data_IF_900918694284
#
_entry.id   IF_900918694284
#
_cell.length_a   1.000
_cell.length_b   1.000
_cell.length_c   1.000
_cell.angle_alpha   90.00
_cell.angle_beta   90.00
_cell.angle_gamma   90.00
#
_symmetry.space_group_name_H-M   'P 1'
#
loop_
_entity.id
_entity.type
_entity.pdbx_description
1 polymer ?
#
# COMPACT_ATOMS: atom_id res chain seq x y z
N UNK A 1 1.96 10.79 -77.75
CA UNK A 1 2.29 10.75 -76.64
C UNK A 1 2.58 11.65 -75.86
N UNK A 2 2.26 13.28 -75.86
CA UNK A 2 2.79 14.42 -74.99
C UNK A 2 1.36 14.78 -73.96
N UNK A 3 0.15 14.37 -74.58
CA UNK A 3 -1.03 14.35 -73.49
C UNK A 3 -1.12 13.81 -72.16
N UNK A 4 -0.34 12.72 -72.33
CA UNK A 4 -0.77 11.39 -71.05
C UNK A 4 -0.02 12.12 -69.82
N UNK A 5 0.85 12.98 -69.89
CA UNK A 5 1.77 13.36 -68.58
C UNK A 5 0.68 14.07 -67.63
N UNK A 6 0.36 14.82 -68.64
CA UNK A 6 -0.52 15.84 -67.50
C UNK A 6 -2.06 15.33 -67.18
N UNK A 7 -2.52 14.16 -67.74
CA UNK A 7 -3.20 13.53 -67.01
C UNK A 7 -3.59 12.56 -65.66
N UNK A 8 -1.69 12.00 -65.93
CA UNK A 8 -1.38 11.46 -64.21
C UNK A 8 -0.88 13.08 -63.51
N UNK A 9 -0.32 14.05 -63.78
CA UNK A 9 -0.35 15.01 -63.06
C UNK A 9 -1.75 15.43 -62.14
N UNK A 10 -2.79 15.55 -62.68
CA UNK A 10 -4.04 16.28 -62.09
C UNK A 10 -4.78 14.70 -61.79
N UNK A 11 -4.52 13.75 -61.22
CA UNK A 11 -4.91 12.76 -60.43
C UNK A 11 -4.49 12.38 -58.94
N UNK A 12 -3.07 13.08 -59.34
CA UNK A 12 -2.48 13.38 -58.17
C UNK A 12 -2.25 14.56 -57.28
N UNK A 13 -2.87 15.57 -57.71
CA UNK A 13 -3.11 16.69 -56.76
C UNK A 13 -4.83 16.59 -56.35
N UNK A 14 -5.70 15.60 -56.89
CA UNK A 14 -7.18 15.73 -56.18
C UNK A 14 -6.93 14.62 -55.29
N UNK A 15 -6.30 13.94 -54.33
CA UNK A 15 -6.07 13.66 -53.20
C UNK A 15 -6.03 14.49 -51.57
N UNK A 16 -5.41 15.52 -51.83
CA UNK A 16 -5.01 16.39 -51.11
C UNK A 16 -6.28 17.32 -50.35
N UNK A 17 -7.22 17.36 -50.35
CA UNK A 17 -8.55 18.28 -49.76
C UNK A 17 -9.38 17.45 -48.75
N UNK A 18 -8.93 16.57 -48.24
CA UNK A 18 -10.02 16.31 -46.68
C UNK A 18 -8.80 16.25 -45.74
N UNK A 19 -8.12 17.88 -45.53
CA UNK A 19 -8.04 18.13 -44.58
C UNK A 19 -9.21 18.27 -43.45
N UNK A 20 -9.75 17.34 -42.52
CA UNK A 20 -11.05 17.57 -42.04
C UNK A 20 -10.83 18.91 -40.88
N UNK A 21 -11.36 19.68 -41.07
CA UNK A 21 -11.44 21.29 -40.22
C UNK A 21 -11.67 20.77 -39.02
N UNK A 22 -10.98 19.85 -37.82
CA UNK A 22 -10.87 19.44 -36.59
C UNK A 22 -10.91 21.13 -36.05
N UNK A 23 -12.34 21.31 -35.18
CA UNK A 23 -12.38 22.27 -34.35
C UNK A 23 -12.02 21.89 -33.29
N UNK A 24 -10.80 22.08 -32.64
CA UNK A 24 -9.85 22.05 -31.46
C UNK A 24 -10.76 22.49 -30.07
N UNK A 25 -11.57 23.38 -30.69
CA UNK A 25 -12.29 23.54 -29.62
C UNK A 25 -13.46 22.77 -29.01
N UNK A 26 -13.86 21.64 -29.68
CA UNK A 26 -14.93 20.59 -29.94
C UNK A 26 -14.11 19.56 -29.08
N UNK A 27 -14.77 19.52 -28.01
CA UNK A 27 -14.49 17.99 -27.37
C UNK A 27 -14.85 16.99 -27.85
N UNK A 28 -13.84 16.27 -27.86
CA UNK A 28 -14.57 14.94 -28.57
C UNK A 28 -15.22 14.04 -28.00
N UNK A 29 -16.05 13.74 -28.70
CA UNK A 29 -17.29 12.79 -28.12
C UNK A 29 -16.76 11.53 -27.50
N UNK A 30 -17.08 11.03 -26.18
CA UNK A 30 -16.30 9.98 -25.42
C UNK A 30 -16.12 8.97 -26.45
N UNK A 31 -15.64 8.00 -26.13
CA UNK A 31 -16.11 6.54 -27.07
C UNK A 31 -16.87 5.39 -26.27
N UNK A 32 -17.04 4.31 -26.88
CA UNK A 32 -17.85 3.63 -25.70
C UNK A 32 -17.50 3.02 -24.33
N UNK A 33 -18.19 3.20 -23.10
CA UNK A 33 -17.34 2.87 -22.61
C UNK A 33 -16.74 0.84 -22.78
N UNK A 34 -15.45 1.22 -22.76
CA UNK A 34 -14.85 -0.31 -22.41
C UNK A 34 -15.49 -1.54 -21.61
N UNK A 35 -15.67 -2.32 -22.49
CA UNK A 35 -16.62 -3.70 -21.16
C UNK A 35 -15.07 -4.22 -20.64
N UNK A 36 -15.46 -4.17 -19.19
CA UNK A 36 -14.11 -5.09 -18.34
C UNK A 36 -14.56 -5.92 -17.79
N UNK A 37 -13.56 -7.30 -18.30
CA UNK A 37 -13.47 -8.09 -17.82
C UNK A 37 -12.56 -8.40 -17.33
N UNK A 38 -13.01 -8.83 -15.75
CA UNK A 38 -12.25 -9.07 -14.63
C UNK A 38 -11.91 -11.09 -14.76
N UNK A 39 -10.65 -11.12 -14.65
CA UNK A 39 -10.81 -12.60 -14.95
C UNK A 39 -10.80 -13.24 -13.70
N UNK A 40 -11.39 -14.28 -13.66
CA UNK A 40 -11.01 -15.05 -12.16
C UNK A 40 -9.93 -15.53 -12.18
N UNK A 41 -8.96 -15.56 -10.51
CA UNK A 41 -8.47 -16.20 -10.60
C UNK A 41 -8.45 -17.65 -10.00
N UNK A 42 -7.58 -18.50 -10.53
CA UNK A 42 -7.04 -19.79 -10.30
C UNK A 42 -7.27 -20.28 -8.99
N UNK A 43 -7.60 -20.38 -8.53
CA UNK A 43 -7.77 -20.75 -6.65
C UNK A 43 -7.00 -22.17 -6.09
N UNK A 44 -6.38 -22.47 -5.46
CA UNK A 44 -5.80 -23.79 -5.06
C UNK A 44 -4.97 -23.64 -3.83
N UNK A 45 -5.50 -24.56 -2.64
CA UNK A 45 -4.28 -24.56 -1.61
C UNK A 45 -3.34 -26.14 -1.45
N UNK A 46 -2.31 -25.80 -0.77
CA UNK A 46 -1.23 -26.67 -0.48
C UNK A 46 -1.92 -27.27 0.96
N UNK A 47 -1.06 -28.21 0.72
CA UNK A 47 -1.41 -29.48 2.23
C UNK A 47 -0.81 -28.50 3.39
N UNK A 48 -0.03 -27.53 3.26
CA UNK A 48 0.41 -26.41 4.33
C UNK A 48 -0.68 -25.69 4.73
N UNK A 49 -1.33 -25.65 4.12
CA UNK A 49 -2.01 -24.57 4.32
C UNK A 49 -1.96 -23.38 3.02
N UNK A 50 -1.32 -23.38 2.68
CA UNK A 50 -1.11 -21.70 1.93
C UNK A 50 -1.84 -21.82 0.51
N UNK A 51 -2.66 -20.49 0.76
CA UNK A 51 -3.66 -20.26 -0.48
C UNK A 51 -2.74 -19.83 -1.92
N UNK A 52 -2.93 -20.21 -2.83
CA UNK A 52 -2.21 -19.79 -4.27
C UNK A 52 -3.58 -19.51 -4.92
N UNK A 53 -3.46 -17.86 -5.27
CA UNK A 53 -4.06 -17.40 -6.54
C UNK A 53 -3.35 -16.91 -7.85
N UNK A 54 -3.56 -17.69 -9.05
CA UNK A 54 -3.09 -17.42 -10.49
C UNK A 54 -3.98 -16.54 -11.31
N UNK A 55 -3.81 -15.31 -11.76
CA UNK A 55 -4.35 -14.86 -12.76
C UNK A 55 -3.35 -14.64 -13.92
N UNK A 56 -3.80 -15.74 -14.93
CA UNK A 56 -3.00 -15.44 -16.11
C UNK A 56 -3.25 -14.09 -17.12
N UNK A 57 -1.99 -13.48 -17.33
CA UNK A 57 -2.30 -12.44 -18.12
C UNK A 57 -0.87 -12.26 -19.26
N UNK A 58 -0.95 -12.70 -20.12
CA UNK A 58 0.12 -12.48 -21.36
C UNK A 58 -0.05 -11.38 -22.21
N UNK A 59 0.33 -9.99 -21.50
CA UNK A 59 -0.46 -8.89 -22.55
C UNK A 59 1.06 -8.60 -22.65
N UNK A 60 1.80 -8.62 -21.53
CA UNK A 60 3.56 -8.15 -21.06
C UNK A 60 4.04 -9.42 -20.29
N UNK A 61 5.53 -9.32 -20.98
CA UNK A 61 5.93 -10.35 -20.22
C UNK A 61 6.98 -10.29 -19.31
N UNK A 62 5.73 -10.07 -17.95
CA UNK A 62 6.02 -9.80 -16.32
C UNK A 62 5.13 -10.18 -15.74
N UNK A 63 5.66 -10.92 -14.24
CA UNK A 63 5.21 -11.60 -13.33
C UNK A 63 4.72 -10.66 -12.03
N UNK A 64 4.26 -10.52 -11.82
CA UNK A 64 4.26 -10.51 -10.22
C UNK A 64 3.43 -11.19 -9.10
N UNK A 65 4.35 -10.92 -8.18
CA UNK A 65 4.47 -11.96 -7.07
C UNK A 65 3.83 -11.63 -5.98
N UNK A 66 3.14 -11.71 -4.84
CA UNK A 66 2.65 -11.23 -3.77
C UNK A 66 2.35 -12.12 -2.63
N UNK A 67 3.49 -12.35 -1.56
CA UNK A 67 2.83 -13.47 -0.27
C UNK A 67 2.19 -12.02 0.69
N UNK A 68 1.24 -12.65 1.25
CA UNK A 68 0.37 -12.09 2.38
C UNK A 68 0.03 -12.80 3.56
N UNK A 69 0.78 -12.37 4.86
CA UNK A 69 0.53 -13.08 5.55
C UNK A 69 -0.61 -12.63 6.89
N UNK A 70 -1.86 -13.00 5.94
CA UNK A 70 -3.22 -13.23 6.85
C UNK A 70 -3.24 -13.00 8.30
N UNK A 71 -3.04 -11.86 8.96
CA UNK A 71 -3.21 -11.89 10.52
C UNK A 71 -3.36 -10.76 11.30
N UNK A 72 -4.42 -10.70 12.09
CA UNK A 72 -4.45 -9.00 12.81
C UNK A 72 -3.28 -8.91 13.26
N UNK A 73 -2.98 -7.31 13.36
CA UNK A 73 -1.67 -6.66 14.38
C UNK A 73 -1.56 -7.09 15.52
N UNK A 74 -0.24 -7.40 15.22
CA UNK A 74 0.44 -8.15 17.02
C UNK A 74 1.02 -7.07 17.60
N UNK A 75 0.71 -7.25 18.97
CA UNK A 75 1.00 -6.43 20.23
C UNK A 75 2.59 -6.67 20.15
N UNK A 76 3.26 -5.96 20.11
CA UNK A 76 5.25 -6.55 20.87
C UNK A 76 5.83 -5.99 22.04
N UNK A 77 4.57 -4.99 22.12
CA UNK A 77 5.19 -5.04 23.79
C UNK A 77 6.85 -4.19 24.36
N UNK A 78 7.49 -4.82 25.09
CA UNK A 78 8.75 -4.24 25.37
C UNK A 78 9.54 -4.41 24.33
N UNK A 79 9.28 -5.04 23.53
CA UNK A 79 10.33 -5.67 21.92
C UNK A 79 9.22 -4.94 20.74
N UNK A 80 8.74 -4.26 21.06
CA UNK A 80 8.28 -3.25 19.57
C UNK A 80 9.27 -2.87 18.70
N UNK A 81 8.56 -3.26 17.13
CA UNK A 81 9.73 -3.65 16.04
C UNK A 81 10.48 -4.53 15.74
N UNK A 82 10.05 -5.97 16.50
CA UNK A 82 10.90 -7.40 16.47
C UNK A 82 10.16 -7.52 14.84
N UNK A 83 9.20 -7.12 14.44
CA UNK A 83 8.61 -8.01 13.35
C UNK A 83 9.31 -6.94 12.12
N UNK A 84 9.61 -5.57 11.93
CA UNK A 84 10.19 -5.08 10.88
C UNK A 84 11.84 -5.65 11.49
N UNK A 85 12.33 -6.00 12.69
CA UNK A 85 13.92 -6.80 12.39
C UNK A 85 13.85 -8.15 11.64
N UNK A 86 12.84 -8.55 12.03
CA UNK A 86 12.61 -9.87 11.35
C UNK A 86 12.48 -9.75 9.86
N UNK A 87 11.94 -9.14 9.34
CA UNK A 87 11.45 -8.84 8.15
C UNK A 87 12.85 -8.69 7.17
N UNK A 88 13.49 -7.64 8.06
CA UNK A 88 14.73 -7.31 7.62
C UNK A 88 15.76 -8.23 7.20
N UNK A 89 15.56 -9.24 8.12
CA UNK A 89 16.64 -10.67 7.89
C UNK A 89 16.00 -11.48 6.53
N UNK A 90 15.09 -11.40 6.12
CA UNK A 90 14.74 -12.26 4.70
C UNK A 90 15.41 -12.40 4.15
N UNK A 91 15.73 -10.79 3.86
CA UNK A 91 16.46 -10.77 2.44
C UNK A 91 18.06 -10.69 2.83
N UNK A 92 18.59 -11.68 4.11
CA UNK A 92 20.27 -11.31 4.34
C UNK A 92 20.65 -12.39 4.01
N UNK A 93 20.19 -13.60 3.19
CA UNK A 93 20.68 -14.73 3.02
C UNK A 93 19.68 -15.67 3.39
N UNK A 94 20.35 -17.20 3.40
CA UNK A 94 19.59 -18.41 3.66
C UNK A 94 20.56 -19.03 3.99
N UNK A 95 20.23 -20.50 4.40
CA UNK A 95 20.59 -21.23 4.76
C UNK A 95 21.64 -22.08 3.75
N UNK A 96 21.52 -21.55 2.33
CA UNK A 96 22.29 -22.28 1.25
C UNK A 96 23.04 -21.32 0.55
N UNK A 97 22.86 -19.88 0.58
CA UNK A 97 22.96 -18.68 0.12
C UNK A 97 23.46 -17.70 0.86
N UNK A 98 24.86 -16.99 0.95
CA UNK A 98 25.36 -15.91 1.62
C UNK A 98 24.43 -14.44 0.90
N UNK A 99 24.78 -13.76 1.74
CA UNK A 99 24.00 -12.21 1.39
C UNK A 99 24.42 -11.63 -0.11
N UNK A 100 25.81 -11.99 -0.15
CA UNK A 100 26.14 -11.57 -1.28
C UNK A 100 25.36 -12.38 -2.29
N UNK A 101 25.47 -13.79 -2.37
CA UNK A 101 25.11 -14.60 -3.49
C UNK A 101 24.06 -14.59 -3.67
N UNK A 102 22.92 -14.50 -2.64
CA UNK A 102 21.26 -13.96 -3.11
C UNK A 102 21.39 -12.66 -3.49
N UNK A 103 21.90 -11.97 -3.45
CA UNK A 103 21.88 -10.20 -4.09
C UNK A 103 22.45 -10.41 -5.38
N UNK A 104 23.49 -10.79 -5.58
CA UNK A 104 23.97 -10.94 -6.71
C UNK A 104 22.82 -11.96 -7.36
N UNK A 105 22.43 -12.62 -7.11
CA UNK A 105 21.20 -14.04 -8.03
C UNK A 105 19.96 -12.77 -8.33
N UNK A 106 19.66 -11.91 -7.78
CA UNK A 106 18.36 -11.32 -7.41
C UNK A 106 18.75 -10.22 -8.75
N UNK A 107 20.12 -9.35 -8.62
CA UNK A 107 20.51 -8.08 -9.68
C UNK A 107 20.63 -8.86 -10.88
N UNK A 108 21.41 -10.07 -11.12
CA UNK A 108 21.69 -10.64 -12.47
C UNK A 108 19.84 -10.57 -13.13
N UNK A 109 18.97 -11.57 -12.16
CA UNK A 109 18.12 -11.46 -13.12
C UNK A 109 16.81 -10.46 -13.11
N UNK A 110 17.65 -9.61 -12.60
CA UNK A 110 16.96 -7.87 -13.09
C UNK A 110 15.24 -7.78 -12.33
N UNK A 111 15.61 -8.39 -10.84
CA UNK A 111 14.28 -8.85 -10.27
C UNK A 111 13.88 -7.80 -9.21
N UNK A 112 13.00 -7.02 -8.78
CA UNK A 112 12.86 -6.53 -7.67
C UNK A 112 12.55 -7.76 -6.52
N UNK A 113 12.84 -7.83 -5.31
CA UNK A 113 12.53 -8.61 -4.05
C UNK A 113 12.42 -8.10 -2.67
N UNK A 114 10.84 -7.83 -2.05
CA UNK A 114 10.80 -7.46 -0.70
C UNK A 114 10.39 -7.91 0.28
N UNK A 115 10.86 -7.54 1.34
CA UNK A 115 10.07 -8.56 2.79
C UNK A 115 9.66 -7.24 3.26
N UNK A 116 8.48 -7.91 4.37
CA UNK A 116 7.77 -7.25 5.31
C UNK A 116 7.19 -7.81 6.27
N UNK A 117 7.19 -7.62 7.64
CA UNK A 117 6.12 -8.40 8.30
C UNK A 117 4.97 -8.97 8.42
N UNK A 118 4.74 -8.63 7.68
CA UNK A 118 3.18 -9.24 6.72
C UNK A 118 3.19 -10.01 5.28
N UNK A 119 4.68 -10.00 4.90
CA UNK A 119 4.60 -10.72 3.79
C UNK A 119 6.08 -10.64 2.78
N UNK A 120 5.85 -10.73 1.64
CA UNK A 120 6.83 -10.75 0.63
C UNK A 120 6.01 -10.18 -0.74
N UNK A 121 7.57 -9.44 -1.50
CA UNK A 121 6.82 -9.08 -2.80
C UNK A 121 7.68 -8.94 -4.26
N UNK A 122 7.72 -9.29 -5.52
CA UNK A 122 8.38 -9.29 -6.66
C UNK A 122 7.93 -8.94 -7.55
N UNK A 123 8.87 -8.40 -8.29
CA UNK A 123 8.42 -8.37 -9.56
C UNK A 123 9.92 -8.74 -11.00
N UNK A 124 9.17 -9.34 -11.47
CA UNK A 124 10.26 -10.19 -12.67
C UNK A 124 9.63 -10.25 -13.89
N UNK A 125 10.74 -10.43 -14.98
CA UNK A 125 10.14 -10.74 -16.44
C UNK A 125 9.77 -12.42 -16.32
N UNK A 126 8.52 -12.65 -17.28
CA UNK A 126 8.37 -14.43 -17.07
C UNK A 126 9.27 -15.31 -17.63
N UNK A 127 10.71 -14.85 -18.12
CA UNK A 127 11.14 -15.68 -18.54
C UNK A 127 12.07 -16.21 -17.24
N UNK A 128 12.38 -15.44 -16.42
CA UNK A 128 12.42 -15.42 -14.91
C UNK A 128 11.92 -16.05 -13.92
N UNK A 129 10.46 -15.86 -13.84
CA UNK A 129 9.62 -16.33 -13.17
C UNK A 129 9.74 -17.39 -11.64
N UNK A 130 10.44 -18.74 -12.59
CA UNK A 130 10.60 -19.79 -11.91
C UNK A 130 12.19 -19.76 -10.96
N UNK A 131 13.11 -18.51 -11.38
CA UNK A 131 13.80 -18.61 -10.54
C UNK A 131 14.07 -17.80 -9.45
N UNK A 132 12.79 -16.53 -9.80
CA UNK A 132 12.74 -15.46 -9.01
C UNK A 132 11.67 -16.12 -7.55
N UNK A 133 10.76 -16.97 -7.93
CA UNK A 133 9.93 -17.39 -6.78
C UNK A 133 10.82 -18.29 -6.25
N UNK A 134 11.89 -19.15 -6.80
CA UNK A 134 12.67 -20.28 -5.83
C UNK A 134 13.19 -19.56 -4.84
N UNK A 135 13.98 -18.33 -4.94
CA UNK A 135 14.51 -17.63 -4.74
C UNK A 135 13.80 -16.43 -3.52
N UNK A 136 12.46 -15.95 -3.41
CA UNK A 136 11.81 -15.67 -2.71
C UNK A 136 11.18 -16.95 -1.80
N UNK A 137 11.02 -17.91 -1.90
CA UNK A 137 10.85 -19.38 -1.43
C UNK A 137 11.69 -19.81 -0.59
N UNK A 138 12.93 -19.53 -0.73
CA UNK A 138 14.17 -19.93 0.07
C UNK A 138 14.50 -18.82 1.42
N UNK A 139 14.50 -17.83 0.42
CA UNK A 139 14.53 -16.81 1.72
C UNK A 139 13.33 -16.82 2.85
N UNK A 140 12.40 -16.95 2.08
CA UNK A 140 10.83 -16.67 3.44
C UNK A 140 11.25 -18.22 3.87
N UNK A 141 11.44 -19.58 3.61
CA UNK A 141 11.58 -20.95 4.67
C UNK A 141 12.91 -21.34 5.28
N UNK A 142 14.00 -20.72 4.59
CA UNK A 142 15.30 -21.29 5.09
C UNK A 142 16.29 -19.72 5.58
N UNK A 143 15.40 -18.94 6.17
CA UNK A 143 15.95 -16.69 6.48
C UNK A 143 17.50 -18.29 7.10
N UNK A 144 18.33 -17.24 7.25
CA UNK A 144 19.78 -17.21 8.29
C UNK A 144 19.56 -16.13 9.04
N UNK A 145 19.12 -16.32 10.31
CA UNK A 145 18.98 -15.43 10.88
C UNK A 145 20.30 -15.45 12.09
N UNK A 146 21.20 -14.20 12.06
CA UNK A 146 22.15 -13.74 12.79
C UNK A 146 22.24 -12.84 13.56
N UNK A 147 23.05 -13.09 14.88
CA UNK A 147 23.33 -11.97 15.60
C UNK A 147 23.86 -10.92 14.73
N UNK A 148 25.08 -10.81 14.01
CA UNK A 148 25.48 -9.49 13.68
C UNK A 148 24.43 -8.73 12.84
N UNK A 149 23.88 -9.61 11.54
CA UNK A 149 22.61 -9.02 10.83
C UNK A 149 21.40 -8.20 11.39
N UNK A 150 21.08 -8.72 12.60
CA UNK A 150 20.52 -8.34 13.66
C UNK A 150 20.37 -7.04 14.44
N UNK A 151 22.03 -7.12 14.65
CA UNK A 151 22.45 -5.51 15.48
C UNK A 151 22.34 -4.43 14.76
N UNK A 152 22.86 -4.87 12.94
CA UNK A 152 23.11 -4.06 11.94
C UNK A 152 21.90 -3.31 11.79
N UNK A 153 20.64 -4.41 11.76
CA UNK A 153 19.04 -4.14 11.73
C UNK A 153 18.73 -3.05 12.82
N UNK A 154 18.81 -2.65 13.92
CA UNK A 154 18.97 -2.53 15.07
C UNK A 154 19.98 -1.31 14.65
N UNK A 155 20.71 -1.29 14.73
CA UNK A 155 21.38 0.18 14.70
C UNK A 155 21.02 1.20 13.40
N UNK A 156 20.42 0.66 12.07
CA UNK A 156 20.11 1.23 10.99
C UNK A 156 18.62 1.72 11.92
N UNK A 157 17.92 1.05 12.84
CA UNK A 157 16.61 1.52 13.26
C UNK A 157 16.63 2.22 13.84
N UNK A 158 17.48 1.97 15.33
CA UNK A 158 17.82 3.47 16.06
C UNK A 158 18.38 4.93 15.12
N UNK A 159 19.16 5.17 14.05
CA UNK A 159 19.26 5.65 13.91
C UNK A 159 18.27 6.67 12.62
N UNK A 160 17.23 5.57 11.88
CA UNK A 160 16.04 6.39 11.64
C UNK A 160 15.25 6.56 12.25
N UNK A 161 14.82 6.60 13.54
CA UNK A 161 14.01 6.90 14.69
C UNK A 161 14.60 8.39 15.28
N UNK A 162 15.88 8.29 15.72
CA UNK A 162 16.78 9.83 15.54
C UNK A 162 16.53 11.04 14.57
N UNK A 163 16.67 10.34 13.05
CA UNK A 163 16.01 11.60 12.28
C UNK A 163 14.84 11.91 12.29
N UNK A 164 13.60 11.07 12.55
CA UNK A 164 12.44 11.27 13.10
C UNK A 164 11.85 12.05 14.31
N UNK A 165 12.48 12.20 15.09
CA UNK A 165 12.54 12.61 16.40
C UNK A 165 12.16 13.83 16.30
N UNK A 166 12.39 14.72 15.51
CA UNK A 166 12.37 16.14 15.40
C UNK A 166 10.75 16.30 13.91
N UNK A 167 10.28 15.31 13.53
CA UNK A 167 9.17 15.66 12.47
C UNK A 167 8.02 15.23 13.39
N UNK A 168 7.61 16.90 13.15
CA UNK A 168 5.85 17.01 13.46
C UNK A 168 4.82 16.02 12.63
N UNK A 169 5.51 15.74 11.40
CA UNK A 169 4.01 14.54 11.18
C UNK A 169 4.47 13.13 11.81
N UNK A 170 5.63 12.94 11.64
CA UNK A 170 5.51 11.52 12.73
C UNK A 170 5.24 11.42 14.41
N UNK A 171 5.32 12.53 14.89
CA UNK A 171 5.31 12.84 16.25
C UNK A 171 3.39 12.86 16.26
N UNK A 172 3.10 13.99 15.27
CA UNK A 172 1.62 14.02 15.21
C UNK A 172 0.75 12.25 15.01
N UNK A 173 1.54 11.50 13.75
CA UNK A 173 0.94 10.08 13.83
C UNK A 173 1.42 9.33 14.72
N UNK A 174 2.38 9.41 16.38
CA UNK A 174 2.09 8.42 16.76
C UNK A 174 1.62 9.00 18.22
N UNK A 175 0.99 10.09 18.23
CA UNK A 175 -0.10 10.92 19.40
C UNK A 175 -1.13 10.12 18.56
N UNK A 176 -1.37 10.46 17.34
CA UNK A 176 -2.90 9.76 17.09
C UNK A 176 -3.23 8.90 17.26
N UNK A 177 -2.17 7.33 16.96
CA UNK A 177 -1.85 5.90 17.42
C UNK A 177 -2.26 5.55 18.78
N UNK A 178 -1.34 6.36 18.89
CA UNK A 178 -1.86 6.04 21.11
C UNK A 178 -3.11 6.29 21.67
N UNK A 179 -3.55 7.50 21.17
CA UNK A 179 -4.74 8.36 21.77
C UNK A 179 -6.12 7.56 21.03
N UNK A 180 -5.96 7.00 19.34
CA UNK A 180 -7.01 6.53 19.06
C UNK A 180 -7.26 5.09 19.47
N UNK A 181 -6.22 3.97 19.40
CA UNK A 181 -5.60 3.08 20.11
C UNK A 181 -5.29 2.40 21.52
N UNK A 182 -4.90 3.24 21.86
CA UNK A 182 -3.95 2.95 23.07
C UNK A 182 -2.84 2.65 22.88
N UNK A 183 -1.97 3.10 24.07
CA UNK A 183 -0.39 2.44 23.99
C UNK A 183 0.07 1.16 24.46
N UNK A 184 -0.95 0.57 24.71
CA UNK A 184 -0.52 -0.96 25.38
C UNK A 184 -1.54 -2.25 24.07
N UNK A 185 -1.89 -0.93 22.98
CA UNK A 185 -2.51 -2.22 21.34
C UNK A 185 -1.22 -2.35 20.53
N UNK A 186 -1.30 -3.23 19.60
CA UNK A 186 -0.77 -3.20 18.28
C UNK A 186 -1.02 -2.46 17.59
N UNK A 187 -1.58 -1.30 17.35
CA UNK A 187 -2.17 -0.34 16.82
C UNK A 187 -1.69 1.25 17.10
N UNK A 188 -1.38 1.13 18.56
CA UNK A 188 -0.86 2.30 19.62
C UNK A 188 0.19 2.54 19.81
N UNK A 189 0.94 1.12 20.26
CA UNK A 189 2.40 1.05 20.57
C UNK A 189 2.92 1.72 18.94
N UNK A 190 4.32 2.05 19.62
CA UNK A 190 5.15 2.85 18.61
C UNK A 190 6.65 2.00 19.19
N UNK A 191 7.62 2.43 18.21
CA UNK A 191 8.64 1.74 18.41
C UNK A 191 9.92 2.62 18.94
N UNK A 192 10.47 2.10 19.95
CA UNK A 192 11.57 3.25 20.67
C UNK A 192 12.77 2.70 20.37
N UNK A 193 13.72 4.02 20.65
CA UNK A 193 15.58 3.28 20.98
C UNK A 193 15.82 2.15 22.13
N UNK A 194 14.78 2.28 23.03
CA UNK A 194 14.89 1.44 24.24
C UNK A 194 14.24 -0.47 24.08
N UNK A 195 13.07 0.03 23.19
CA UNK A 195 12.66 -1.28 22.57
C UNK A 195 12.86 -1.76 21.86
N UNK A 196 14.03 -1.45 20.86
CA UNK A 196 14.96 -1.93 19.49
C UNK A 196 15.73 -2.65 20.40
N UNK A 197 16.56 -2.19 21.51
CA UNK A 197 17.72 -2.28 22.08
C UNK A 197 17.39 -3.64 22.96
N UNK A 198 16.03 -3.75 23.65
CA UNK A 198 15.73 -5.40 24.20
C UNK A 198 15.83 -6.26 23.17
N UNK A 199 15.32 -6.11 21.62
CA UNK A 199 15.49 -7.62 20.90
C UNK A 199 16.36 -8.27 20.51
N UNK A 200 16.49 -9.41 21.30
CA UNK A 200 17.68 -10.22 21.01
C UNK A 200 17.27 -11.19 19.92
N UNK A 201 18.28 -11.97 19.24
CA UNK A 201 18.11 -12.86 18.24
C UNK A 201 17.14 -14.10 18.60
N UNK A 202 17.27 -14.28 19.45
CA UNK A 202 15.49 -15.50 19.89
C UNK A 202 14.27 -15.04 19.85
N UNK A 203 14.03 -13.89 20.07
CA UNK A 203 12.81 -12.79 19.52
C UNK A 203 12.37 -12.76 18.32
N UNK A 204 13.61 -12.80 17.24
CA UNK A 204 13.10 -12.44 16.56
C UNK A 204 13.24 -13.84 15.41
N UNK A 205 13.36 -14.93 16.08
CA UNK A 205 13.50 -16.12 15.44
C UNK A 205 11.70 -16.60 16.24
N UNK A 206 11.47 -16.42 17.22
CA UNK A 206 10.08 -16.77 17.62
C UNK A 206 9.01 -15.99 16.83
N UNK A 207 9.44 -14.79 16.47
CA UNK A 207 8.12 -14.27 15.84
C UNK A 207 7.92 -14.62 13.89
N UNK A 208 9.21 -14.80 13.76
CA UNK A 208 9.32 -15.89 12.84
C UNK A 208 8.49 -17.14 12.94
N UNK A 209 8.77 -17.92 13.49
CA UNK A 209 8.04 -19.17 13.94
C UNK A 209 6.69 -19.18 14.08
N UNK A 210 5.76 -18.07 14.92
CA UNK A 210 4.92 -17.90 15.40
C UNK A 210 3.88 -17.14 13.98
N UNK A 211 4.27 -16.27 13.60
CA UNK A 211 3.74 -15.41 12.63
C UNK A 211 4.04 -15.85 11.25
N UNK A 212 5.16 -15.97 11.02
CA UNK A 212 5.02 -16.12 9.17
C UNK A 212 5.13 -17.40 9.20
N UNK A 213 3.97 -17.53 8.66
CA UNK A 213 4.11 -19.84 7.90
C UNK A 213 2.68 -19.29 7.19
N UNK A 214 2.47 -20.81 6.50
CA UNK A 214 1.59 -20.40 5.41
C UNK A 214 0.38 -21.30 5.18
N UNK A 215 0.38 -21.62 6.94
CA UNK A 215 -1.42 -21.90 7.23
C UNK A 215 -2.57 -20.49 7.36
N UNK A 216 -1.24 -19.48 7.35
CA UNK A 216 -2.29 -17.89 7.36
C UNK A 216 -1.61 -17.15 6.24
N UNK A 217 -1.73 -17.75 5.16
CA UNK A 217 -0.68 -17.15 4.20
C UNK A 217 -1.73 -17.27 2.68
N UNK A 218 -1.28 -16.32 1.75
CA UNK A 218 -1.60 -16.25 0.34
C UNK A 218 -0.65 -15.88 -0.57
N UNK A 219 -0.39 -16.34 -1.32
CA UNK A 219 0.53 -16.46 -2.72
C UNK A 219 -0.58 -15.78 -3.49
N UNK A 220 -0.06 -14.54 -4.25
CA UNK A 220 -0.74 -14.48 -5.27
C UNK A 220 0.19 -13.89 -6.62
N UNK A 221 0.32 -14.79 -7.38
CA UNK A 221 0.90 -14.66 -8.67
C UNK A 221 0.13 -14.19 -9.67
N UNK A 222 0.33 -12.93 -10.70
CA UNK A 222 -0.23 -12.28 -11.74
C UNK A 222 0.88 -12.05 -12.97
N UNK A 223 0.54 -12.34 -13.80
CA UNK A 223 1.32 -12.01 -14.99
C UNK A 223 1.32 -13.45 -16.34
N UNK A 224 2.37 -13.12 -17.37
CA UNK A 224 1.97 -13.96 -17.80
C UNK A 224 3.31 -15.56 -17.98
N UNK A 225 2.37 -16.65 -17.31
CA UNK A 225 2.40 -17.61 -16.65
C UNK A 225 1.40 -18.38 -17.10
N UNK A 226 1.38 -20.13 -16.58
CA UNK A 226 0.34 -21.09 -16.79
C UNK A 226 0.21 -21.65 -15.31
N UNK A 227 -1.40 -21.79 -15.13
CA UNK A 227 -1.31 -21.86 -13.66
C UNK A 227 -1.08 -23.59 -13.68
N UNK A 228 -0.68 -24.43 -14.47
CA UNK A 228 -0.31 -25.84 -14.31
C UNK A 228 1.02 -25.90 -13.76
N UNK A 229 1.62 -25.01 -14.47
CA UNK A 229 3.22 -24.64 -14.53
C UNK A 229 3.92 -23.96 -12.91
N UNK A 230 2.66 -23.48 -12.42
CA UNK A 230 2.79 -22.29 -11.44
C UNK A 230 2.15 -23.17 -10.17
N UNK A 231 1.33 -24.18 -10.64
CA UNK A 231 1.19 -25.31 -9.56
C UNK A 231 2.08 -26.25 -8.94
N UNK A 232 2.71 -26.67 -9.92
CA UNK A 232 3.87 -27.69 -9.61
C UNK A 232 5.11 -26.93 -9.21
N UNK A 233 5.42 -25.93 -9.41
CA UNK A 233 6.17 -25.05 -9.04
C UNK A 233 6.42 -24.58 -7.65
N UNK A 234 5.22 -24.10 -7.33
CA UNK A 234 4.67 -23.57 -6.21
C UNK A 234 4.37 -24.87 -5.02
N UNK A 235 3.99 -25.93 -5.48
CA UNK A 235 3.92 -27.23 -4.15
C UNK A 235 5.39 -27.68 -4.14
N UNK A 236 6.81 -27.68 -5.17
CA UNK A 236 8.30 -27.99 -4.60
C UNK A 236 8.26 -27.17 -3.72
N UNK A 237 8.12 -25.94 -4.23
CA UNK A 237 9.09 -24.58 -3.60
C UNK A 237 8.22 -24.65 -1.97
N UNK A 238 7.48 -24.01 -2.24
CA UNK A 238 6.28 -23.86 -0.94
C UNK A 238 5.87 -24.98 0.18
N UNK A 239 6.10 -25.88 -0.81
CA UNK A 239 5.37 -27.24 0.18
C UNK A 239 6.07 -28.05 1.20
N UNK A 240 7.19 -27.90 1.45
CA UNK A 240 8.27 -27.99 2.95
C UNK A 240 7.89 -26.65 3.78
N UNK A 241 7.29 -25.65 3.78
CA UNK A 241 7.23 -24.32 4.62
C UNK A 241 6.23 -24.96 5.89
N UNK A 242 6.87 -25.18 7.01
CA UNK A 242 5.87 -25.62 8.03
C UNK A 242 4.88 -24.75 8.78
N UNK A 243 3.98 -25.37 9.32
CA UNK A 243 2.90 -24.40 9.32
C UNK A 243 2.80 -24.34 10.99
N UNK A 244 2.68 -22.89 11.14
CA UNK A 244 2.42 -22.44 13.00
C UNK A 244 1.68 -22.90 13.99
N UNK A 245 0.34 -23.50 12.87
CA UNK A 245 -0.92 -23.76 13.94
C UNK A 245 -1.42 -22.45 14.79
N UNK A 246 -0.91 -21.09 14.70
CA UNK A 246 -1.51 -20.18 15.10
C UNK A 246 -3.10 -19.50 14.95
N UNK A 247 -3.60 -19.80 16.01
CA UNK A 247 -4.77 -19.15 16.05
C UNK A 247 -4.79 -18.26 16.55
N UNK A 248 -5.50 -16.35 15.88
CA UNK A 248 -5.30 -15.26 15.90
C UNK A 248 -7.18 -15.38 16.38
N UNK A 249 -6.86 -14.66 17.89
CA UNK A 249 -8.09 -14.40 18.59
C UNK A 249 -8.72 -13.16 17.28
N UNK A 250 -10.33 -12.94 17.32
CA UNK A 250 -11.08 -11.87 16.72
C UNK A 250 -10.71 -10.64 16.88
N UNK A 251 -10.16 -9.27 16.45
CA UNK A 251 -10.36 -8.35 17.11
C UNK A 251 -11.57 -7.22 16.41
N UNK A 252 -11.38 -6.89 18.67
CA UNK A 252 -12.28 -5.92 18.99
C UNK A 252 -12.11 -4.86 18.14
N UNK A 253 -13.59 -4.16 17.37
CA UNK A 253 -13.55 -3.02 17.32
C UNK A 253 -13.14 -2.01 18.03
N UNK A 254 -12.38 -0.93 17.68
CA UNK A 254 -11.63 -0.01 18.57
C UNK A 254 -13.02 1.05 18.66
N UNK A 255 -13.29 1.72 19.43
CA UNK A 255 -14.44 2.57 19.81
C UNK A 255 -14.24 3.89 19.93
N UNK A 256 -15.36 4.28 19.35
CA UNK A 256 -14.91 5.72 18.73
C UNK A 256 -15.47 6.63 20.09
N UNK A 257 -14.61 8.08 20.30
CA UNK A 257 -14.77 8.19 21.54
C UNK A 257 -16.11 8.92 22.07
N UNK A 258 -17.04 9.36 22.85
CA UNK A 258 -18.25 9.76 23.26
C UNK A 258 -18.20 11.31 22.65
N UNK A 259 -17.18 12.16 22.71
CA UNK A 259 -16.99 13.57 22.28
C UNK A 259 -15.97 13.80 21.58
N UNK A 260 -15.31 14.80 20.79
CA UNK A 260 -14.45 15.41 19.99
C UNK A 260 -13.46 15.75 21.23
N UNK A 261 -12.57 15.38 20.90
CA UNK A 261 -10.94 15.55 21.61
C UNK A 261 -10.05 16.23 20.99
N UNK A 262 -9.35 17.30 21.74
CA UNK A 262 -8.46 18.17 20.68
C UNK A 262 -7.32 18.15 21.96
N UNK A 263 -6.22 17.08 21.25
CA UNK A 263 -4.93 17.20 21.49
C UNK A 263 -3.74 17.98 21.08
N UNK A 264 -2.83 18.65 22.05
CA UNK A 264 -2.08 19.52 21.29
C UNK A 264 -0.72 19.18 21.61
N UNK A 265 0.49 18.97 21.01
CA UNK A 265 1.58 18.39 21.03
C UNK A 265 2.56 19.71 20.58
N UNK A 266 3.20 20.37 21.53
CA UNK A 266 4.25 21.70 21.65
C UNK A 266 5.46 20.53 20.89
N UNK A 267 5.86 21.52 19.04
CA UNK A 267 7.21 21.15 18.54
C UNK A 267 7.82 22.42 18.60
N UNK A 268 8.48 22.84 19.82
CA UNK A 268 9.07 24.13 19.00
C UNK A 268 10.08 24.33 18.07
N UNK A 269 10.49 23.65 17.91
CA UNK A 269 10.99 23.23 16.14
C UNK A 269 10.24 22.96 15.01
N UNK A 270 9.22 23.16 15.16
CA UNK A 270 8.32 22.90 13.75
C UNK A 270 8.26 24.18 13.44
N UNK A 271 8.02 24.06 11.62
CA UNK A 271 8.40 25.43 11.31
C UNK A 271 6.61 25.10 10.46
N UNK A 272 6.07 24.33 10.56
CA UNK A 272 4.61 24.30 10.43
C UNK A 272 3.49 23.35 11.46
N UNK A 273 2.54 23.85 11.63
CA UNK A 273 1.88 22.90 12.74
C UNK A 273 1.29 21.63 11.50
N UNK A 274 0.96 20.51 12.01
CA UNK A 274 0.69 19.07 11.65
C UNK A 274 -1.16 19.10 12.04
N UNK A 275 -1.99 19.48 11.55
CA UNK A 275 -3.28 18.93 11.69
C UNK A 275 -3.48 17.81 11.34
N UNK A 276 -4.22 16.82 12.41
CA UNK A 276 -4.89 15.07 12.02
C UNK A 276 -6.11 15.23 12.68
N UNK A 277 -6.95 14.63 12.09
CA UNK A 277 -8.73 14.28 12.15
C UNK A 277 -8.91 13.10 12.17
N UNK A 278 -9.45 12.66 13.26
CA UNK A 278 -9.19 11.38 12.44
C UNK A 278 -10.08 10.47 13.52
N UNK A 279 -10.89 8.90 13.41
CA UNK A 279 -11.56 7.99 14.11
C UNK A 279 -11.47 6.58 13.92
N UNK A 280 -11.55 5.60 14.63
CA UNK A 280 -12.08 4.87 13.97
C UNK A 280 -13.64 4.43 13.38
N UNK A 281 -13.49 3.49 12.32
CA UNK A 281 -14.55 3.38 11.71
C UNK A 281 -14.94 1.74 11.68
N UNK A 282 -15.59 1.43 11.43
CA UNK A 282 -16.28 -0.74 10.98
C UNK A 282 -16.55 -0.43 9.82
N UNK A 283 -16.69 0.62 8.74
CA UNK A 283 -16.67 -0.02 7.39
C UNK A 283 -14.98 -0.98 6.66
N UNK A 284 -15.93 -2.09 6.50
CA UNK A 284 -15.12 -3.36 5.67
C UNK A 284 -15.78 -2.97 3.69
N UNK A 285 -14.82 -3.76 3.03
CA UNK A 285 -14.49 -3.48 1.80
C UNK A 285 -15.93 -4.62 1.31
N UNK A 286 -16.65 -5.40 2.49
CA UNK A 286 -17.52 -6.22 2.18
C UNK A 286 -18.87 -5.39 2.31
N UNK A 287 -18.57 -4.31 3.32
CA UNK A 287 -20.13 -3.81 3.51
C UNK A 287 -21.11 -3.48 2.36
N UNK A 288 -22.75 -3.06 2.55
CA UNK A 288 -22.66 -2.54 1.18
C UNK A 288 -22.71 -0.80 1.25
N UNK A 289 -22.63 -0.46 1.82
CA UNK A 289 -21.88 1.04 1.63
C UNK A 289 -20.59 1.54 1.64
N UNK A 290 -19.88 0.44 1.18
CA UNK A 290 -18.19 0.60 0.48
C UNK A 290 -18.12 1.53 0.03
N UNK A 291 -18.33 1.18 -1.46
CA UNK A 291 -18.34 2.60 -2.58
C UNK A 291 -19.58 3.49 -2.12
N UNK A 292 -20.48 4.07 -1.21
CA UNK A 292 -20.62 5.02 -1.00
C UNK A 292 -19.70 6.01 0.04
N UNK A 293 -18.87 5.51 0.57
CA UNK A 293 -17.80 5.97 1.82
C UNK A 293 -16.52 6.13 0.94
N UNK A 294 -16.36 5.35 -0.25
CA UNK A 294 -14.94 5.64 -0.99
C UNK A 294 -15.22 7.22 -1.61
N UNK A 295 -16.59 7.11 -2.45
CA UNK A 295 -16.95 7.93 -3.38
C UNK A 295 -17.06 9.68 -1.80
N UNK A 296 -17.82 9.10 -1.17
CA UNK A 296 -17.59 10.62 -0.01
C UNK A 296 -15.99 10.80 -0.05
N UNK A 297 -15.42 9.76 0.85
CA UNK A 297 -14.15 9.76 0.89
C UNK A 297 -13.58 11.27 -0.28
N UNK A 298 -13.51 10.24 -1.46
CA UNK A 298 -12.96 11.05 -2.53
C UNK A 298 -13.07 12.21 -2.83
N UNK A 299 -14.43 12.98 -2.66
CA UNK A 299 -15.06 14.58 -2.43
C UNK A 299 -14.45 15.12 -1.63
N UNK A 300 -14.54 14.39 -0.12
CA UNK A 300 -13.81 15.14 1.15
C UNK A 300 -12.31 15.32 0.40
N UNK A 301 -11.78 14.83 0.18
CA UNK A 301 -10.35 14.80 0.54
C UNK A 301 -9.44 13.60 -0.36
N UNK A 302 -10.20 13.05 -1.32
CA UNK A 302 -9.60 11.75 -1.97
C UNK A 302 -8.91 12.30 -3.34
N UNK A 303 -8.62 13.68 -3.51
CA UNK A 303 -7.83 14.35 -4.70
C UNK A 303 -7.62 16.15 -4.68
N UNK A 304 -6.77 16.28 -5.53
CA UNK A 304 -6.42 17.78 -5.39
C UNK A 304 -7.69 18.79 -5.81
N UNK A 305 -8.66 18.34 -6.87
CA UNK A 305 -10.05 18.67 -6.82
C UNK A 305 -11.00 18.49 -5.31
N UNK A 306 -10.61 17.91 -4.44
CA UNK A 306 -11.63 17.85 -3.51
C UNK A 306 -11.49 18.99 -2.31
N UNK A 307 -12.48 18.16 -1.76
CA UNK A 307 -13.24 19.95 -0.54
C UNK A 307 -11.99 20.37 -0.21
N UNK A 308 -11.77 19.26 0.65
CA UNK A 308 -10.35 19.57 2.05
C UNK A 308 -9.06 20.73 0.76
N UNK A 309 -8.84 20.51 -0.19
CA UNK A 309 -7.45 20.56 -0.89
C UNK A 309 -8.15 22.31 -1.52
N UNK A 310 -8.98 22.34 -2.18
CA UNK A 310 -9.88 23.26 -2.65
C UNK A 310 -9.83 24.40 -1.53
N UNK A 311 -10.25 24.07 -0.86
CA UNK A 311 -11.01 24.84 0.92
C UNK A 311 -9.20 25.63 1.02
N UNK A 312 -8.79 24.78 1.44
CA UNK A 312 -7.00 25.09 2.68
C UNK A 312 -6.91 25.52 1.44
N UNK A 313 -5.90 25.11 0.36
CA UNK A 313 -4.99 25.47 -0.49
C UNK A 313 -5.41 26.25 -1.14
N UNK A 314 -6.28 26.04 -1.96
CA UNK A 314 -6.61 27.15 -3.58
C UNK A 314 -7.27 28.36 -2.72
N UNK A 315 -8.54 28.02 -1.85
CA UNK A 315 -9.51 29.25 -1.57
C UNK A 315 -8.17 30.02 -0.34
N UNK A 316 -7.90 29.42 0.72
CA UNK A 316 -7.28 30.58 1.57
C UNK A 316 -5.48 30.31 1.63
N UNK A 317 -4.90 29.15 0.90
CA UNK A 317 -3.51 29.52 0.73
C UNK A 317 -2.90 28.98 2.01
N UNK A 318 -3.05 28.11 2.94
CA UNK A 318 -2.83 27.94 4.22
C UNK A 318 -1.94 26.29 4.32
N UNK A 319 -2.12 25.53 3.21
CA UNK A 319 -1.47 24.52 2.89
C UNK A 319 -0.90 24.05 1.86
N UNK A 320 -0.04 23.16 1.27
CA UNK A 320 0.50 23.01 0.26
C UNK A 320 -0.40 21.81 -0.66
N UNK A 321 -1.04 21.23 0.53
CA UNK A 321 -2.09 20.16 0.50
C UNK A 321 -2.56 19.86 1.78
N UNK A 322 -4.68 19.05 1.54
CA UNK A 322 -5.17 19.05 2.30
C UNK A 322 -5.70 18.11 2.10
N UNK A 323 -5.56 16.50 2.53
CA UNK A 323 -6.26 15.39 1.89
C UNK A 323 -6.70 14.12 3.24
N UNK A 324 -8.18 13.27 2.92
CA UNK A 324 -8.42 12.18 3.49
C UNK A 324 -8.08 10.88 2.72
N UNK A 325 -8.43 10.09 3.58
CA UNK A 325 -8.53 8.47 3.30
C UNK A 325 -9.25 7.67 4.17
N UNK A 326 -10.29 7.04 3.76
CA UNK A 326 -11.02 6.03 4.36
C UNK A 326 -10.03 4.92 4.43
N UNK A 327 -9.82 3.58 5.09
CA UNK A 327 -9.17 2.77 5.55
C UNK A 327 -10.23 1.62 5.60
N UNK A 328 -10.62 0.73 4.78
CA UNK A 328 -11.77 -0.35 4.92
C UNK A 328 -10.64 -1.79 5.36
N UNK A 329 -9.11 -1.45 6.08
CA UNK A 329 -8.73 -2.74 6.73
C UNK A 329 -9.59 -3.73 7.64
N UNK A 330 -9.47 -4.64 7.02
CA UNK A 330 -9.98 -6.15 7.50
C UNK A 330 -10.02 -5.76 9.42
N UNK A 331 -8.71 -5.24 9.43
CA UNK A 331 -8.43 -5.27 11.05
C UNK A 331 -8.77 -3.61 12.03
N UNK A 332 -8.65 -3.25 11.13
CA UNK A 332 -8.35 -1.73 11.49
C UNK A 332 -8.97 -0.45 10.99
N UNK A 333 -10.46 -0.72 10.40
CA UNK A 333 -10.45 0.20 9.28
C UNK A 333 -10.59 1.64 10.32
N UNK A 334 -10.18 3.18 9.94
CA UNK A 334 -10.26 4.38 9.99
C UNK A 334 -10.45 5.20 9.04
N UNK A 335 -10.92 6.57 9.50
CA UNK A 335 -10.49 7.65 8.61
C UNK A 335 -9.76 8.78 8.99
N UNK A 336 -9.13 9.04 8.99
CA UNK A 336 -8.03 9.80 8.63
C UNK A 336 -8.32 11.47 7.73
N UNK A 337 -7.95 12.37 8.43
CA UNK A 337 -7.51 13.58 7.26
C UNK A 337 -6.68 14.36 7.75
N UNK A 338 -5.87 15.16 7.14
CA UNK A 338 -4.31 15.87 7.55
C UNK A 338 -4.51 17.24 6.62
N UNK A 339 -3.24 17.86 7.09
CA UNK A 339 -2.40 18.77 6.64
C UNK A 339 -1.54 19.25 7.33
N UNK A 340 -0.22 19.91 6.59
CA UNK A 340 0.61 20.33 7.52
C UNK A 340 0.51 22.27 6.44
N UNK A 341 -0.09 23.16 7.84
CA UNK A 341 -0.39 24.37 7.64
C UNK A 341 0.90 25.27 8.16
N UNK A 342 0.60 26.64 7.98
CA UNK A 342 1.71 27.49 8.13
C UNK A 342 1.30 27.59 9.89
N UNK A 343 2.40 28.03 11.21
CA UNK A 343 1.90 27.91 12.45
C UNK A 343 0.64 29.06 12.60
N UNK A 344 1.03 30.54 11.80
CA UNK A 344 -0.37 31.67 11.71
C UNK A 344 -1.34 31.24 11.79
N UNK A 345 -1.89 30.30 11.02
CA UNK A 345 -3.17 29.82 10.30
C UNK A 345 -3.89 28.90 10.89
N UNK A 346 -3.03 28.00 12.08
CA UNK A 346 -3.52 26.60 12.62
C UNK A 346 -4.52 26.71 12.86
N UNK A 347 -5.80 27.53 14.15
CA UNK A 347 -6.62 27.63 14.19
C UNK A 347 -7.63 28.32 13.19
N UNK A 348 -7.35 28.69 12.06
CA UNK A 348 -8.18 29.01 11.02
C UNK A 348 -8.54 27.48 10.27
N UNK A 349 -7.26 27.22 9.87
CA UNK A 349 -7.40 26.12 9.13
C UNK A 349 -7.74 24.42 10.07
N UNK A 350 -7.91 24.63 11.31
CA UNK A 350 -9.10 23.44 12.07
C UNK A 350 -10.38 23.99 11.67
N UNK A 351 -10.72 25.01 12.03
CA UNK A 351 -11.89 25.70 11.52
C UNK A 351 -12.52 25.21 9.99
N UNK A 352 -11.84 25.94 8.84
CA UNK A 352 -12.19 25.14 7.81
C UNK A 352 -12.07 23.30 7.77
N UNK A 353 -11.44 22.79 8.70
CA UNK A 353 -11.23 20.94 8.18
C UNK A 353 -12.85 20.96 8.89
N UNK A 354 -12.72 21.50 10.26
CA UNK A 354 -14.45 21.21 10.33
C UNK A 354 -15.32 21.18 9.78
N UNK A 355 -15.66 23.00 8.90
CA UNK A 355 -16.66 22.63 8.31
C UNK A 355 -16.62 21.69 7.16
N UNK A 356 -15.57 21.48 6.48
CA UNK A 356 -15.39 20.85 5.17
C UNK A 356 -16.28 19.35 5.74
N UNK A 357 -15.60 18.33 6.84
CA UNK A 357 -16.12 17.31 8.21
C UNK A 357 -17.52 17.19 8.02
N UNK A 358 -18.03 18.67 8.72
CA UNK A 358 -19.47 18.51 8.76
C UNK A 358 -20.08 18.51 7.30
N UNK A 359 -20.04 19.13 6.34
CA UNK A 359 -20.32 19.42 5.35
C UNK A 359 -20.61 18.54 4.10
N UNK A 360 -19.54 17.07 4.40
CA UNK A 360 -19.86 16.04 3.24
C UNK A 360 -20.89 15.05 3.09
N UNK A 361 -22.13 15.46 4.27
CA UNK A 361 -23.70 15.18 4.43
C UNK A 361 -24.33 15.67 3.43
N UNK A 362 -23.97 16.98 2.62
CA UNK A 362 -24.44 18.03 1.43
C UNK A 362 -23.85 17.70 0.77
N UNK A 363 -23.72 16.63 -0.13
CA UNK A 363 -22.97 16.51 -1.69
C UNK A 363 -23.80 16.97 -2.83
N UNK A 364 -22.92 17.35 -3.66
CA UNK A 364 -24.10 18.10 -4.83
C UNK A 364 -23.98 16.91 -5.86
N UNK A 365 -25.01 17.53 -6.65
CA UNK A 365 -24.89 16.05 -7.59
C UNK A 365 -23.74 15.99 -9.06
N UNK A 366 -23.38 17.20 -8.85
CA UNK A 366 -21.82 17.66 -9.21
C UNK A 366 -20.98 16.49 -9.12
N UNK A 367 -20.24 17.04 -7.89
CA UNK A 367 -19.52 16.31 -7.13
C UNK A 367 -20.04 14.92 -7.42
N UNK A 368 -20.98 14.56 -7.00
CA UNK A 368 -21.05 13.38 -7.16
C UNK A 368 -20.66 12.55 -8.76
N UNK A 369 -20.89 13.37 -9.77
CA UNK A 369 -21.11 12.87 -11.01
C UNK A 369 -19.52 12.66 -11.32
N UNK A 370 -19.29 14.05 -10.87
CA UNK A 370 -17.64 13.81 -11.23
C UNK A 370 -16.63 12.86 -10.50
N UNK A 371 -16.71 12.49 -9.14
CA UNK A 371 -16.27 11.66 -8.83
C UNK A 371 -16.43 10.18 -8.97
N UNK A 372 -17.90 9.79 -9.27
CA UNK A 372 -17.99 8.30 -10.08
C UNK A 372 -17.18 8.28 -11.18
N UNK A 373 -17.41 9.36 -12.31
CA UNK A 373 -16.34 9.53 -13.47
C UNK A 373 -14.91 9.60 -13.32
N UNK A 374 -14.45 9.65 -12.22
CA UNK A 374 -13.06 10.20 -11.85
C UNK A 374 -12.61 8.35 -11.49
N UNK A 375 -13.63 7.71 -10.34
CA UNK A 375 -12.79 6.70 -9.81
C UNK A 375 -13.12 5.35 -10.91
N UNK A 376 -13.79 5.57 -12.27
CA UNK A 376 -14.17 4.94 -12.72
C UNK A 376 -13.40 4.48 -13.96
N UNK A 377 -12.53 6.17 -14.37
CA UNK A 377 -11.50 5.91 -15.05
C UNK A 377 -10.23 5.55 -15.36
#
# INVERSE_FOLDING_TARGET
MKNIKYIAAAFLFSGMVYAQNIDINAMPKPGPTPAINIAKPSTFKLKNGLTVLVVENNKLPRVNIRLTIDRPPVYEGNIVGVGEIMADQLGMGTTKLSKEEFNKKIDFLGAYLSFSSEGAGANTLSKYSTQVISLMADAIINPKFSTEEVNKSKERTIEGLKTKEKDASEIARRVDNALTYGKNTALGEFVTEESINKIELKDVQDFYKKYYAPDNAYLVIVGDVKTSEIKKLVEKEFGKWKKSGTKFAAVEPTKNLPATEINIVDVPTAVQSVIRVGNPTTLQMKDPQYFSGVIANHILGGSEEARLFMNLREKNGYTYGAYSRLSTSKYSPSFTANASVRNEVTDKAVVEFMNELKGISQIKPEELTNAKAKLKG
#
